data_IF_079027678207
#
_entry.id   IF_079027678207
#
_cell.length_a   1.000
_cell.length_b   1.000
_cell.length_c   1.000
_cell.angle_alpha   90.00
_cell.angle_beta   90.00
_cell.angle_gamma   90.00
#
_symmetry.space_group_name_H-M   'P 1'
#
loop_
_entity.id
_entity.type
_entity.pdbx_description
1 polymer ?
#
# COMPACT_ATOMS: atom_id res chain seq x y z
N UNK A 1 -1.01 -16.95 -20.59
CA UNK A 1 -0.94 -16.90 -18.77
C UNK A 1 -2.86 -16.99 -18.54
N UNK A 2 -3.21 -17.77 -17.44
CA UNK A 2 -4.71 -18.15 -17.71
C UNK A 2 -5.13 -16.21 -16.85
N UNK A 3 -6.18 -16.02 -16.55
CA UNK A 3 -6.82 -15.04 -16.07
C UNK A 3 -6.27 -14.77 -14.83
N UNK A 4 -6.98 -16.16 -13.82
CA UNK A 4 -6.07 -15.87 -12.51
C UNK A 4 -4.62 -15.42 -12.58
N UNK A 5 -3.50 -15.97 -13.11
CA UNK A 5 -2.07 -16.14 -12.82
C UNK A 5 -2.15 -14.09 -13.20
N UNK A 6 -3.08 -13.62 -14.03
CA UNK A 6 -3.03 -11.98 -14.43
C UNK A 6 -3.59 -11.08 -13.23
N UNK A 7 -4.29 -12.32 -12.87
CA UNK A 7 -5.09 -11.08 -11.23
C UNK A 7 -4.13 -11.00 -9.96
N UNK A 8 -3.68 -12.71 -10.06
CA UNK A 8 -2.13 -12.45 -8.87
C UNK A 8 -1.29 -11.58 -9.26
N UNK A 9 -0.70 -11.41 -10.24
CA UNK A 9 0.21 -10.86 -10.28
C UNK A 9 -0.27 -9.08 -9.94
N UNK A 10 -1.05 -8.12 -9.86
CA UNK A 10 -1.55 -7.76 -9.51
C UNK A 10 -0.68 -6.49 -8.11
N UNK A 11 -1.02 -8.09 -6.88
CA UNK A 11 -0.51 -7.87 -5.97
C UNK A 11 1.15 -8.56 -5.62
N UNK A 12 1.37 -8.07 -6.63
CA UNK A 12 3.12 -8.60 -6.55
C UNK A 12 3.69 -7.64 -5.52
N UNK A 13 3.58 -5.93 -5.87
CA UNK A 13 4.30 -4.75 -5.44
C UNK A 13 4.06 -5.47 -3.72
N UNK A 14 2.81 -5.22 -2.84
CA UNK A 14 2.68 -5.33 -1.49
C UNK A 14 3.37 -6.57 -1.17
N UNK A 15 3.36 -8.02 -1.93
CA UNK A 15 3.80 -8.86 -1.22
C UNK A 15 5.31 -9.22 -1.04
N UNK A 16 6.03 -8.54 -1.99
CA UNK A 16 7.28 -8.13 -2.10
C UNK A 16 7.70 -7.23 -1.01
N UNK A 17 7.29 -5.91 -0.41
CA UNK A 17 7.38 -5.27 0.70
C UNK A 17 7.62 -6.26 1.86
N UNK A 18 6.03 -6.76 2.08
CA UNK A 18 5.84 -7.06 3.17
C UNK A 18 6.95 -8.39 3.28
N UNK A 19 6.85 -9.21 2.56
CA UNK A 19 8.41 -10.33 2.81
C UNK A 19 9.52 -9.76 3.15
N UNK A 20 9.74 -8.10 2.26
CA UNK A 20 11.14 -7.52 2.70
C UNK A 20 10.84 -6.62 4.57
N UNK A 21 9.61 -6.69 5.03
CA UNK A 21 9.15 -6.33 5.94
C UNK A 21 9.51 -7.45 7.07
N UNK A 22 9.00 -8.86 6.69
CA UNK A 22 9.19 -9.64 7.50
C UNK A 22 10.58 -9.89 7.73
N UNK A 23 11.53 -9.72 6.50
CA UNK A 23 13.23 -9.80 6.52
C UNK A 23 13.62 -9.43 7.59
N UNK A 24 13.51 -8.20 7.87
CA UNK A 24 13.81 -6.84 8.47
C UNK A 24 13.84 -6.99 10.06
N UNK A 25 12.47 -7.69 10.18
CA UNK A 25 12.21 -7.68 11.44
C UNK A 25 12.34 -8.95 11.94
N UNK A 26 12.09 -9.92 11.56
CA UNK A 26 12.15 -10.97 11.88
C UNK A 26 13.77 -11.62 12.17
N UNK A 27 15.01 -11.18 11.25
CA UNK A 27 15.86 -11.67 10.94
C UNK A 27 17.06 -10.66 11.50
N UNK A 28 16.82 -9.65 11.60
CA UNK A 28 17.37 -8.22 11.75
C UNK A 28 17.52 -7.59 12.47
N UNK A 29 15.53 -7.86 13.28
CA UNK A 29 15.16 -7.74 14.85
C UNK A 29 15.18 -5.70 14.47
N UNK A 30 14.43 -5.19 13.30
CA UNK A 30 15.00 -4.19 12.62
C UNK A 30 13.73 -2.95 13.59
N UNK A 31 12.85 -3.56 14.30
CA UNK A 31 11.60 -2.56 14.98
C UNK A 31 12.33 -2.39 16.55
N UNK A 32 13.14 -3.51 16.71
CA UNK A 32 13.72 -3.39 18.35
C UNK A 32 14.55 -2.80 18.32
N UNK A 33 15.71 -2.62 17.28
CA UNK A 33 16.95 -1.77 16.83
C UNK A 33 16.98 -0.27 16.71
N UNK A 34 15.68 -0.07 15.69
CA UNK A 34 15.45 1.32 15.11
C UNK A 34 14.40 1.48 14.97
N UNK A 35 13.08 1.70 15.68
CA UNK A 35 11.64 1.84 15.69
C UNK A 35 11.15 2.74 14.54
N UNK A 36 12.13 3.84 14.17
CA UNK A 36 11.82 4.93 12.95
C UNK A 36 12.13 3.97 11.89
N UNK A 37 12.36 2.77 12.13
CA UNK A 37 12.18 2.24 10.28
C UNK A 37 10.68 1.82 10.34
N UNK A 38 10.06 2.11 11.00
CA UNK A 38 8.46 1.52 10.48
C UNK A 38 8.12 2.79 9.41
N UNK A 39 8.21 4.09 9.99
CA UNK A 39 8.19 5.48 8.89
C UNK A 39 8.39 5.20 6.94
N UNK A 40 9.90 4.47 6.79
CA UNK A 40 10.13 4.19 5.72
C UNK A 40 9.02 2.64 4.88
N UNK A 41 8.86 1.73 6.11
CA UNK A 41 7.88 0.70 5.95
C UNK A 41 6.52 1.08 5.49
N UNK A 42 6.15 2.15 6.15
CA UNK A 42 4.93 2.79 5.85
C UNK A 42 4.65 3.74 3.91
N UNK A 43 6.04 4.58 3.93
CA UNK A 43 6.08 5.05 2.81
C UNK A 43 6.28 4.06 1.47
N UNK A 44 7.28 2.46 1.50
CA UNK A 44 6.80 1.88 0.78
C UNK A 44 5.69 1.08 0.69
N UNK A 45 4.61 0.66 1.83
CA UNK A 45 3.45 -0.12 1.89
C UNK A 45 2.68 0.33 0.90
N UNK A 46 2.57 2.65 1.01
CA UNK A 46 1.66 2.94 0.72
C UNK A 46 2.16 2.67 -1.39
N UNK A 47 3.90 2.65 -1.29
CA UNK A 47 4.17 3.52 -2.92
C UNK A 47 3.59 1.46 -3.52
N UNK A 48 3.85 0.81 -2.84
CA UNK A 48 2.98 -0.34 -3.22
C UNK A 48 1.56 -0.86 -3.35
N UNK A 49 0.73 -0.46 -2.75
CA UNK A 49 -0.67 0.07 -2.94
C UNK A 49 -0.77 0.66 -4.00
N UNK A 50 -0.48 2.24 -3.89
CA UNK A 50 -0.38 2.80 -5.30
C UNK A 50 -0.02 2.36 -6.59
N UNK A 51 0.94 1.80 -6.54
CA UNK A 51 1.16 0.98 -7.86
C UNK A 51 -0.24 -0.29 -8.18
N UNK A 52 -0.32 -0.87 -6.69
CA UNK A 52 -1.60 -2.15 -7.17
C UNK A 52 -2.91 -1.51 -7.51
N UNK A 53 -3.02 -0.24 -7.12
CA UNK A 53 -4.28 0.53 -7.47
C UNK A 53 -4.44 1.06 -8.83
N UNK A 54 -3.27 1.37 -9.35
CA UNK A 54 -2.67 1.58 -10.89
C UNK A 54 -2.70 0.35 -11.76
N UNK A 55 -2.13 -0.78 -11.63
CA UNK A 55 -2.49 -2.22 -11.83
C UNK A 55 -3.89 -2.81 -11.91
N UNK A 56 -4.80 -2.47 -10.98
CA UNK A 56 -5.76 -2.69 -11.00
C UNK A 56 -6.88 -1.79 -11.82
N UNK A 57 -6.59 -0.44 -12.17
CA UNK A 57 -7.31 0.18 -13.18
C UNK A 57 -6.92 -0.04 -14.42
N UNK A 58 -5.46 -0.49 -14.77
CA UNK A 58 -5.53 -1.26 -15.89
C UNK A 58 -5.71 -1.92 -16.30
N UNK A 59 -6.06 -3.28 -15.33
CA UNK A 59 -6.29 -4.48 -15.38
C UNK A 59 -8.02 -4.41 -16.49
N UNK A 60 -8.59 -3.60 -15.09
CA UNK A 60 -10.35 -3.05 -15.34
C UNK A 60 -10.85 -2.52 -16.97
N UNK A 61 -9.78 -1.67 -17.45
CA UNK A 61 -9.88 -1.03 -18.50
C UNK A 61 -9.21 -1.76 -19.87
N UNK A 62 -8.74 -2.87 -19.65
CA UNK A 62 -8.03 -3.97 -20.87
C UNK A 62 -8.99 -5.28 -20.38
N UNK A 63 -8.94 -5.54 -19.84
CA UNK A 63 -9.75 -7.12 -19.53
C UNK A 63 -11.41 -7.09 -19.06
N UNK A 64 -11.52 -6.23 -18.56
CA UNK A 64 -13.12 -5.88 -18.05
C UNK A 64 -13.77 -4.45 -19.02
N UNK A 65 -12.94 -3.91 -20.21
CA UNK A 65 -13.55 -3.02 -21.01
C UNK A 65 -14.25 -1.94 -20.31
N UNK A 66 -13.47 -2.09 -18.91
CA UNK A 66 -14.37 -0.36 -18.32
C UNK A 66 -13.51 1.02 -18.73
N UNK A 67 -14.60 1.75 -19.03
CA UNK A 67 -13.70 3.10 -19.72
C UNK A 67 -14.20 4.54 -18.70
N UNK A 68 -12.40 4.76 -18.21
CA UNK A 68 -12.65 5.98 -17.30
C UNK A 68 -11.85 6.76 -17.77
N UNK A 69 -12.33 8.09 -18.55
CA UNK A 69 -11.26 8.90 -19.67
C UNK A 69 -10.35 9.61 -19.14
N UNK A 70 -10.81 10.66 -17.92
CA UNK A 70 -10.46 11.53 -17.11
C UNK A 70 -9.66 11.16 -16.27
N UNK A 71 -7.78 11.57 -16.33
CA UNK A 71 -7.10 11.38 -15.26
C UNK A 71 -7.55 11.41 -14.36
N UNK A 72 -8.04 13.08 -13.47
CA UNK A 72 -8.46 13.05 -12.33
C UNK A 72 -9.24 11.70 -11.93
N UNK A 73 -10.32 11.71 -12.34
CA UNK A 73 -11.11 10.11 -11.36
C UNK A 73 -10.22 9.01 -11.45
N UNK A 74 -9.26 8.30 -12.29
CA UNK A 74 -8.05 7.50 -12.19
C UNK A 74 -7.36 7.73 -11.00
N UNK A 75 -7.09 9.32 -10.78
CA UNK A 75 -6.37 9.52 -9.60
C UNK A 75 -6.97 9.63 -8.51
N UNK A 76 -8.23 9.68 -8.00
CA UNK A 76 -9.09 10.01 -7.14
C UNK A 76 -9.02 8.30 -6.71
N UNK A 77 -9.49 7.38 -7.35
CA UNK A 77 -9.66 6.07 -7.56
C UNK A 77 -8.61 5.26 -7.02
N UNK A 78 -7.27 5.59 -7.23
CA UNK A 78 -6.06 5.34 -6.63
C UNK A 78 -5.75 5.45 -5.12
N UNK A 79 -6.18 6.78 -5.42
CA UNK A 79 -6.14 6.94 -3.94
C UNK A 79 -7.08 6.89 -2.48
N UNK A 80 -8.51 6.82 -3.16
CA UNK A 80 -9.31 5.94 -2.07
C UNK A 80 -8.90 4.64 -1.42
N UNK A 81 -8.31 3.73 -2.60
CA UNK A 81 -7.46 2.64 -2.42
C UNK A 81 -6.30 2.54 -1.51
N UNK A 82 -5.68 3.61 -1.74
CA UNK A 82 -4.96 3.71 -0.60
C UNK A 82 -5.31 4.61 0.77
N UNK A 83 -6.12 4.99 1.03
CA UNK A 83 -6.90 5.79 2.07
C UNK A 83 -6.98 4.44 2.85
N UNK A 84 -8.05 3.33 2.12
CA UNK A 84 -8.73 1.94 2.71
C UNK A 84 -7.71 1.48 3.09
N UNK A 85 -6.63 1.12 2.40
CA UNK A 85 -5.95 0.04 2.70
C UNK A 85 -4.81 0.74 3.99
N UNK A 86 -4.43 1.48 3.92
CA UNK A 86 -3.95 2.45 5.04
C UNK A 86 -4.84 2.33 6.14
N UNK A 87 -6.35 2.49 6.45
CA UNK A 87 -6.78 2.46 7.67
C UNK A 87 -6.98 0.57 7.83
N UNK A 88 -6.89 -0.25 6.80
CA UNK A 88 -7.16 -1.59 7.22
C UNK A 88 -5.97 -1.70 8.02
N UNK A 89 -4.65 -1.29 7.71
CA UNK A 89 -3.56 -1.66 8.08
C UNK A 89 -3.54 -1.26 9.69
N UNK A 90 -3.54 0.10 9.83
CA UNK A 90 -3.99 0.81 10.98
C UNK A 90 -4.97 -0.28 11.84
N UNK A 91 -6.35 -0.90 11.34
CA UNK A 91 -6.97 -1.47 12.37
C UNK A 91 -6.29 -2.94 12.27
N UNK A 92 -5.45 -3.54 11.76
CA UNK A 92 -4.87 -4.96 11.62
C UNK A 92 -4.35 -4.35 12.75
N UNK A 93 -2.93 -3.60 13.16
CA UNK A 93 -1.94 -3.24 14.39
C UNK A 93 -2.68 -2.99 15.32
N UNK A 94 -4.21 -2.39 15.47
CA UNK A 94 -5.00 -2.01 16.88
C UNK A 94 -5.67 -3.71 17.51
N UNK A 95 -6.04 -4.33 16.43
CA UNK A 95 -6.59 -5.48 16.88
C UNK A 95 -5.27 -6.38 17.11
N UNK A 96 -4.20 -6.60 16.93
CA UNK A 96 -3.11 -6.99 17.26
C UNK A 96 -3.04 -6.85 18.93
N UNK A 97 -2.37 -5.62 19.03
CA UNK A 97 -2.57 -4.66 20.48
C UNK A 97 -3.66 -5.49 21.17
N UNK A 98 -4.72 -4.99 20.26
CA UNK A 98 -5.79 -5.51 21.95
C UNK A 98 -5.90 -7.09 22.18
N UNK A 99 -5.66 -7.54 21.26
CA UNK A 99 -5.88 -9.29 21.70
C UNK A 99 -4.67 -10.39 21.56
N UNK A 100 -3.48 -9.56 21.34
CA UNK A 100 -2.65 -10.32 21.49
C UNK A 100 -1.40 -9.26 22.17
N UNK A 101 -1.23 -8.62 22.44
CA UNK A 101 -0.62 -7.42 23.51
C UNK A 101 0.73 -7.17 22.28
N UNK A 102 0.98 -7.24 20.91
CA UNK A 102 1.68 -7.10 20.47
C UNK A 102 2.54 -5.94 20.45
N UNK A 103 2.11 -4.55 20.65
CA UNK A 103 2.73 -3.29 21.28
C UNK A 103 3.33 -3.02 19.10
N UNK A 104 2.36 -2.88 18.75
CA UNK A 104 2.83 -2.00 17.35
C UNK A 104 2.11 -0.83 17.24
N UNK A 105 1.56 -0.30 17.88
CA UNK A 105 1.20 0.76 17.81
C UNK A 105 1.61 1.84 19.02
N UNK A 106 2.54 2.21 18.71
CA UNK A 106 3.33 3.13 19.70
C UNK A 106 2.46 4.60 20.38
N UNK A 107 1.31 5.02 20.01
CA UNK A 107 0.46 6.11 20.30
C UNK A 107 -0.13 6.95 19.24
N UNK A 108 -0.98 7.59 19.58
CA UNK A 108 -1.70 8.48 18.12
C UNK A 108 -1.18 9.33 17.47
N UNK A 109 -0.20 10.07 17.55
CA UNK A 109 1.29 10.79 17.22
C UNK A 109 2.19 9.62 15.89
N UNK A 110 2.31 8.46 16.12
CA UNK A 110 2.62 7.23 15.22
C UNK A 110 1.84 7.22 14.38
N UNK A 111 0.60 6.29 14.96
CA UNK A 111 -0.69 5.91 13.95
C UNK A 111 -0.98 7.15 12.74
N UNK A 112 -0.80 8.52 13.13
CA UNK A 112 -1.36 9.51 12.36
C UNK A 112 -0.46 9.83 12.00
N UNK A 113 1.01 9.29 11.65
CA UNK A 113 2.25 9.44 10.99
C UNK A 113 2.14 8.40 10.02
N UNK A 114 1.97 7.50 10.16
CA UNK A 114 2.03 6.06 9.52
C UNK A 114 1.00 6.32 8.51
N UNK A 115 -0.31 6.29 8.97
CA UNK A 115 -1.29 6.48 7.57
C UNK A 115 -0.93 7.97 7.23
N UNK A 116 -0.01 8.86 7.45
CA UNK A 116 0.07 9.85 6.42
C UNK A 116 1.32 9.67 5.64
N UNK A 117 2.01 8.84 6.13
CA UNK A 117 3.63 8.61 5.50
C UNK A 117 2.67 7.43 4.48
N UNK A 118 2.05 6.16 4.52
CA UNK A 118 1.19 5.49 3.95
C UNK A 118 0.50 6.19 2.80
N UNK A 119 -0.21 7.34 2.89
CA UNK A 119 -0.83 8.07 2.02
C UNK A 119 0.23 9.01 0.98
N UNK A 120 1.26 9.60 1.65
CA UNK A 120 1.92 10.16 1.21
C UNK A 120 2.36 9.29 -0.13
N UNK A 121 3.22 8.19 0.02
CA UNK A 121 3.87 6.87 -0.75
C UNK A 121 2.78 6.74 -2.05
N UNK A 122 1.68 6.23 -1.62
CA UNK A 122 0.84 5.73 -2.53
C UNK A 122 -0.17 7.05 -3.53
N UNK A 123 -0.58 8.07 -2.95
CA UNK A 123 -0.73 8.96 -3.82
C UNK A 123 -0.34 9.65 -4.75
N UNK A 124 1.62 9.92 -4.08
CA UNK A 124 2.86 10.12 -5.32
C UNK A 124 2.60 9.16 -6.28
N UNK A 125 3.15 7.75 -6.19
CA UNK A 125 3.24 6.93 -7.22
C UNK A 125 1.82 6.63 -8.31
N UNK A 126 1.03 7.41 -7.49
CA UNK A 126 -0.42 6.92 -8.55
C UNK A 126 -0.65 7.97 -9.53
N UNK A 127 0.05 9.29 -8.67
CA UNK A 127 0.11 10.85 -9.60
C UNK A 127 0.82 10.15 -10.94
N UNK A 128 2.52 9.81 -10.36
CA UNK A 128 3.56 9.66 -11.32
C UNK A 128 2.81 8.29 -12.90
N UNK A 129 2.22 7.35 -12.13
CA UNK A 129 1.85 5.95 -13.20
C UNK A 129 1.24 6.63 -14.03
N UNK A 130 -0.01 7.47 -13.26
CA UNK A 130 -1.23 8.12 -14.51
C UNK A 130 -0.40 9.23 -15.76
N UNK A 131 0.22 9.78 -15.54
CA UNK A 131 1.24 11.46 -15.90
C UNK A 131 1.88 9.89 -16.92
N UNK A 132 2.28 9.33 -16.61
CA UNK A 132 3.23 8.85 -17.66
C UNK A 132 2.47 7.51 -18.50
N UNK A 133 1.56 7.47 -17.95
CA UNK A 133 0.57 6.74 -18.77
C UNK A 133 0.17 6.92 -20.41
N UNK A 134 1.16 6.42 -21.71
CA UNK A 134 1.13 6.31 -22.87
C UNK A 134 -0.61 6.90 -23.24
N UNK A 135 -2.03 8.07 -23.89
CA UNK A 135 -3.21 7.95 -24.32
C UNK A 135 -2.95 6.47 -25.30
#
# INVERSE_FOLDING_TARGET
MSFIKRFVHLFYPPIMVFTFHLICDQIFHMYQRFPVFDIPMHILGGIAMGLTGYLMLCYAQKELNVVIPQRIVQWILITFWVVFTTVIWEFAEFLGDYFFGTHMQMGLADTMGDMFMGLMGGVVVGAVCIYKKKK
#
